data_IF_594326996806
#
_entry.id   IF_594326996806
#
_cell.length_a   1.000
_cell.length_b   1.000
_cell.length_c   1.000
_cell.angle_alpha   90.00
_cell.angle_beta   90.00
_cell.angle_gamma   90.00
#
_symmetry.space_group_name_H-M   'P 1'
#
loop_
_entity.id
_entity.type
_entity.pdbx_description
1 polymer ?
#
# COMPACT_ATOMS: atom_id res chain seq x y z
N UNK A 1 8.50 -1.87 -21.50
CA UNK A 1 8.76 -1.87 -20.60
C UNK A 1 8.78 -3.50 -20.53
N UNK A 2 10.37 -3.99 -19.90
CA UNK A 2 10.83 -5.22 -20.10
C UNK A 2 10.32 -6.01 -18.46
N UNK A 3 9.02 -6.66 -18.19
CA UNK A 3 8.37 -7.25 -16.88
C UNK A 3 8.49 -8.51 -17.33
N UNK A 4 9.26 -8.89 -16.46
CA UNK A 4 9.67 -10.34 -16.21
C UNK A 4 8.53 -11.41 -15.45
N UNK A 5 7.92 -12.19 -15.97
CA UNK A 5 6.59 -12.81 -15.01
C UNK A 5 7.27 -13.99 -15.01
N UNK A 6 6.63 -14.76 -14.05
CA UNK A 6 7.25 -16.23 -13.35
C UNK A 6 6.58 -17.36 -14.36
N UNK A 7 5.15 -16.56 -15.00
CA UNK A 7 4.07 -17.26 -15.17
C UNK A 7 4.72 -18.27 -16.72
N UNK A 8 5.28 -16.84 -17.23
CA UNK A 8 6.21 -17.59 -18.23
C UNK A 8 7.28 -17.66 -18.34
N UNK A 9 8.08 -17.36 -17.70
CA UNK A 9 9.40 -17.80 -17.49
C UNK A 9 9.43 -19.41 -17.15
N UNK A 10 8.50 -19.67 -16.18
CA UNK A 10 8.39 -21.04 -15.37
C UNK A 10 9.29 -20.71 -14.08
N UNK A 11 9.33 -21.57 -13.18
CA UNK A 11 9.05 -21.40 -11.72
C UNK A 11 10.96 -21.62 -11.43
N UNK A 12 11.37 -22.57 -12.44
CA UNK A 12 13.42 -22.91 -12.25
C UNK A 12 14.00 -21.66 -13.25
N UNK A 13 13.46 -21.55 -14.22
CA UNK A 13 13.85 -20.29 -14.99
C UNK A 13 14.16 -19.00 -13.79
N UNK A 14 12.93 -18.29 -13.65
CA UNK A 14 12.77 -17.92 -12.58
C UNK A 14 13.57 -17.50 -11.50
N UNK A 15 13.59 -18.29 -10.67
CA UNK A 15 14.35 -18.50 -9.40
C UNK A 15 15.76 -18.64 -9.41
N UNK A 16 16.55 -18.99 -10.51
CA UNK A 16 17.97 -19.24 -11.09
C UNK A 16 17.78 -17.52 -11.42
N UNK A 17 17.35 -17.08 -12.32
CA UNK A 17 17.46 -15.38 -12.52
C UNK A 17 17.51 -14.56 -11.09
N UNK A 18 16.66 -15.16 -10.25
CA UNK A 18 16.42 -14.31 -8.73
C UNK A 18 18.06 -14.65 -8.34
N UNK A 19 17.75 -15.89 -8.11
CA UNK A 19 19.59 -16.60 -7.44
C UNK A 19 20.71 -15.81 -7.73
N UNK A 20 21.03 -15.82 -9.29
CA UNK A 20 21.82 -14.78 -10.16
C UNK A 20 21.83 -13.49 -10.21
N UNK A 21 20.89 -12.66 -9.56
CA UNK A 21 21.22 -11.49 -9.40
C UNK A 21 20.73 -10.89 -11.05
N UNK A 22 20.07 -11.23 -11.83
CA UNK A 22 19.60 -11.01 -13.14
C UNK A 22 18.05 -10.35 -13.16
N UNK A 23 17.36 -10.32 -12.51
CA UNK A 23 16.28 -10.15 -11.55
C UNK A 23 15.81 -9.80 -10.08
N UNK A 24 15.07 -8.92 -9.83
CA UNK A 24 14.54 -8.64 -9.03
C UNK A 24 13.55 -8.75 -8.84
N UNK A 25 12.65 -9.32 -7.93
CA UNK A 25 11.13 -9.66 -7.58
C UNK A 25 10.70 -8.19 -7.02
N UNK A 26 9.19 -8.00 -7.58
CA UNK A 26 8.68 -6.48 -7.22
C UNK A 26 7.39 -6.81 -6.87
N UNK A 27 6.41 -7.98 -7.25
CA UNK A 27 5.33 -8.27 -6.66
C UNK A 27 4.70 -9.16 -7.18
N UNK A 28 4.90 -10.27 -6.00
CA UNK A 28 4.16 -11.99 -6.38
C UNK A 28 5.27 -12.41 -7.58
N UNK A 29 4.16 -12.50 -8.45
CA UNK A 29 5.49 -13.03 -9.95
C UNK A 29 6.11 -12.49 -10.67
N UNK A 30 5.84 -10.83 -10.12
CA UNK A 30 6.44 -10.19 -11.49
C UNK A 30 8.18 -9.81 -10.54
N UNK A 31 8.74 -9.59 -11.75
CA UNK A 31 10.55 -9.20 -11.74
C UNK A 31 10.54 -8.56 -12.12
N UNK A 32 11.77 -7.24 -12.12
CA UNK A 32 12.45 -6.75 -13.11
C UNK A 32 13.82 -6.62 -13.22
N UNK A 33 14.77 -6.65 -14.25
CA UNK A 33 15.73 -6.41 -14.48
C UNK A 33 16.58 -5.62 -13.31
N UNK A 34 17.52 -6.09 -12.54
CA UNK A 34 18.43 -5.38 -11.64
C UNK A 34 18.78 -3.63 -11.72
N UNK A 35 18.83 -3.77 -13.39
CA UNK A 35 19.68 -2.17 -13.62
C UNK A 35 18.05 -1.46 -13.79
N UNK A 36 16.70 -2.09 -13.65
CA UNK A 36 15.46 -1.48 -13.63
C UNK A 36 15.11 -0.78 -12.18
N UNK A 37 15.35 0.27 -11.94
CA UNK A 37 14.34 0.60 -10.98
C UNK A 37 12.83 0.51 -10.91
N UNK A 38 12.49 0.21 -9.81
CA UNK A 38 11.24 0.00 -9.14
C UNK A 38 10.64 1.41 -8.97
N UNK A 39 10.36 2.12 -9.67
CA UNK A 39 9.86 3.57 -9.37
C UNK A 39 8.04 3.69 -9.43
N UNK A 40 7.56 4.66 -8.53
CA UNK A 40 6.67 4.93 -8.39
C UNK A 40 5.51 4.29 -9.37
N UNK A 41 5.85 4.99 -10.72
CA UNK A 41 5.11 5.09 -12.08
C UNK A 41 4.86 3.23 -12.19
N UNK A 42 6.46 2.43 -12.51
CA UNK A 42 6.14 0.99 -12.35
C UNK A 42 5.36 0.37 -11.43
N UNK A 43 5.73 0.56 -10.29
CA UNK A 43 4.88 -0.16 -9.40
C UNK A 43 3.21 0.19 -9.60
N UNK A 44 3.07 1.56 -10.03
CA UNK A 44 1.44 1.98 -10.02
C UNK A 44 0.98 0.94 -11.44
N UNK A 45 2.36 0.91 -12.59
CA UNK A 45 1.71 0.25 -13.73
C UNK A 45 1.17 -1.51 -13.33
N UNK A 46 2.31 -1.99 -12.69
CA UNK A 46 2.09 -3.64 -12.39
C UNK A 46 0.60 -3.50 -11.13
N UNK A 47 0.17 -2.66 -10.65
CA UNK A 47 -1.02 -2.50 -9.77
C UNK A 47 -2.07 -2.02 -10.22
N UNK A 48 -2.15 -1.35 -11.10
CA UNK A 48 -3.41 -0.98 -12.04
C UNK A 48 -4.62 -2.16 -12.42
N UNK A 49 -3.97 -3.22 -12.99
CA UNK A 49 -5.00 -4.33 -13.57
C UNK A 49 -5.47 -4.77 -12.48
N UNK A 50 -4.64 -4.97 -11.36
CA UNK A 50 -5.64 -5.40 -10.56
C UNK A 50 -6.43 -4.61 -8.87
N UNK A 51 -6.30 -3.42 -9.84
CA UNK A 51 -7.50 -2.36 -8.71
C UNK A 51 -8.82 -2.35 -9.80
N UNK A 52 -9.96 -3.39 -8.86
CA UNK A 52 -11.05 -2.79 -9.55
C UNK A 52 -11.31 -1.55 -9.61
N UNK A 53 -12.79 -1.11 -10.55
CA UNK A 53 -13.23 -0.24 -10.89
C UNK A 53 -13.28 1.02 -9.91
N UNK A 54 -14.41 0.21 -8.78
CA UNK A 54 -14.67 1.38 -7.49
C UNK A 54 -13.99 0.70 -6.38
N UNK A 55 -13.06 0.59 -6.33
CA UNK A 55 -11.67 0.40 -5.50
C UNK A 55 -10.65 1.41 -5.53
N UNK A 56 -9.86 1.76 -4.27
CA UNK A 56 -8.61 2.38 -4.83
C UNK A 56 -7.33 1.73 -3.64
N UNK A 57 -6.16 1.79 -4.01
CA UNK A 57 -5.13 0.82 -3.07
C UNK A 57 -5.20 1.99 -1.78
N UNK A 58 -4.79 0.91 -0.81
CA UNK A 58 -4.63 1.68 0.56
C UNK A 58 -3.74 1.13 1.39
N UNK A 59 -3.61 1.38 2.48
CA UNK A 59 -2.59 0.92 3.33
C UNK A 59 -1.02 0.56 2.99
N UNK A 60 -0.73 -0.63 3.22
CA UNK A 60 0.92 -0.98 2.97
C UNK A 60 0.68 -0.79 1.72
N UNK A 61 -0.01 -1.41 0.57
CA UNK A 61 0.11 -1.33 -0.51
C UNK A 61 0.08 -0.03 -1.66
N UNK A 62 -0.36 0.99 -1.12
CA UNK A 62 -0.25 2.57 -1.29
C UNK A 62 1.17 2.60 -0.85
N UNK A 63 1.39 2.34 0.40
CA UNK A 63 2.20 3.00 0.85
C UNK A 63 3.55 2.16 0.20
N UNK A 64 3.64 1.25 -0.76
CA UNK A 64 5.13 0.74 -1.50
C UNK A 64 4.59 1.12 -2.43
N UNK A 65 3.71 1.53 -3.52
CA UNK A 65 3.73 2.29 -4.08
C UNK A 65 4.66 3.71 -4.24
N UNK A 66 4.99 4.33 -3.30
CA UNK A 66 5.71 5.63 -3.21
C UNK A 66 6.79 5.41 -2.41
N UNK A 67 7.04 4.08 -2.37
CA UNK A 67 8.42 3.12 -1.60
C UNK A 67 8.70 3.47 -0.54
N UNK A 68 7.97 3.81 0.47
CA UNK A 68 7.45 3.37 1.84
C UNK A 68 7.31 2.36 2.72
N UNK A 69 6.75 1.00 2.24
CA UNK A 69 6.74 0.00 2.75
C UNK A 69 7.52 -0.85 1.57
N UNK A 70 7.78 -2.17 2.29
CA UNK A 70 7.90 -3.17 1.44
C UNK A 70 7.11 -3.87 0.32
N UNK A 71 7.21 -5.01 -0.45
CA UNK A 71 6.33 -5.37 -1.60
C UNK A 71 5.02 -6.21 -0.34
N UNK A 72 3.93 -5.62 -0.48
CA UNK A 72 2.98 -6.21 0.21
C UNK A 72 2.39 -7.80 -0.13
N UNK A 73 2.34 -8.54 0.61
CA UNK A 73 1.87 -9.81 0.53
C UNK A 73 0.37 -10.09 0.37
N UNK A 74 -0.38 -8.59 0.74
CA UNK A 74 -1.81 -8.57 0.29
C UNK A 74 -2.18 -7.22 -0.28
N UNK A 75 -3.15 -7.26 -0.95
CA UNK A 75 -3.71 -5.66 -1.32
C UNK A 75 -5.05 -5.32 -0.46
N UNK A 76 -4.10 -4.25 0.25
CA UNK A 76 -5.47 -3.29 1.23
C UNK A 76 -5.77 -2.46 0.07
N UNK A 77 -7.31 -2.89 -0.34
CA UNK A 77 -7.93 -1.84 -0.96
C UNK A 77 -9.72 -0.98 0.10
N UNK A 78 -9.68 0.30 -0.38
CA UNK A 78 -10.74 0.86 -0.03
C UNK A 78 -12.16 0.60 -0.91
N UNK A 79 -13.20 0.98 -0.60
CA UNK A 79 -14.05 0.79 -1.85
C UNK A 79 -14.97 1.28 -0.88
N UNK A 80 -16.20 1.99 -1.48
CA UNK A 80 -17.51 2.88 -1.42
C UNK A 80 -18.45 1.85 -0.61
N UNK A 81 -19.08 1.74 -0.06
CA UNK A 81 -20.10 1.11 1.05
C UNK A 81 -21.04 0.75 -0.52
N UNK A 82 -21.24 -0.74 -0.10
CA UNK A 82 -21.98 -1.41 -1.33
C UNK A 82 -21.46 -1.86 -2.56
N UNK A 83 -20.04 -1.36 -2.84
CA UNK A 83 -19.36 -2.33 -3.60
C UNK A 83 -19.44 -3.60 -3.77
N UNK A 84 -19.76 -4.53 -4.82
CA UNK A 84 -20.00 -5.69 -5.12
C UNK A 84 -18.85 -6.37 -4.78
N UNK A 85 -18.90 -7.77 -4.44
CA UNK A 85 -17.65 -8.72 -4.04
C UNK A 85 -16.45 -8.71 -5.45
N UNK A 86 -15.71 -8.12 -4.70
CA UNK A 86 -14.49 -7.91 -6.05
C UNK A 86 -13.64 -10.00 -5.95
N UNK A 87 -13.65 -10.56 -7.30
CA UNK A 87 -13.02 -11.76 -7.26
C UNK A 87 -11.69 -11.72 -7.31
N UNK A 88 -10.35 -11.64 -6.70
CA UNK A 88 -8.63 -11.61 -7.28
C UNK A 88 -9.34 -12.56 -8.83
N UNK A 89 -7.50 -11.94 -9.00
CA UNK A 89 -7.60 -12.34 -10.22
C UNK A 89 -6.59 -13.81 -9.84
N UNK A 90 -6.06 -14.90 -11.06
CA UNK A 90 -5.50 -15.93 -10.79
C UNK A 90 -4.22 -15.63 -10.32
N UNK A 91 -3.29 -15.56 -9.77
CA UNK A 91 -1.96 -15.18 -9.75
C UNK A 91 -1.70 -13.46 -8.80
N UNK A 92 -2.63 -13.46 -8.75
CA UNK A 92 -2.97 -11.87 -7.96
C UNK A 92 -2.63 -12.08 -6.34
N UNK A 93 -1.68 -11.27 -5.98
CA UNK A 93 -1.70 -11.37 -4.42
C UNK A 93 -3.11 -11.26 -3.23
N UNK A 94 -3.69 -11.56 -2.34
CA UNK A 94 -4.90 -11.63 -1.38
C UNK A 94 -5.58 -10.22 -1.53
N UNK A 95 -6.88 -10.11 -1.75
CA UNK A 95 -7.60 -8.91 -1.44
C UNK A 95 -7.91 -8.87 -0.38
N UNK A 96 -7.80 -7.60 0.43
CA UNK A 96 -8.64 -7.29 1.69
C UNK A 96 -9.26 -6.22 1.23
N UNK A 97 -10.57 -6.21 1.14
CA UNK A 97 -11.47 -4.73 0.71
C UNK A 97 -12.22 -4.64 2.15
N UNK A 98 -12.03 -3.28 2.38
CA UNK A 98 -12.05 -2.37 3.59
C UNK A 98 -13.57 -1.18 2.83
N UNK A 99 -14.47 -1.49 3.96
CA UNK A 99 -15.63 -0.62 3.80
C UNK A 99 -14.93 0.70 4.25
N UNK A 100 -14.87 1.74 3.57
CA UNK A 100 -14.15 2.79 4.49
C UNK A 100 -15.30 4.43 4.09
N UNK A 101 -15.16 5.43 4.69
CA UNK A 101 -15.25 6.89 4.26
C UNK A 101 -14.15 7.04 2.62
N UNK A 102 -15.16 8.60 2.27
CA UNK A 102 -14.50 8.60 1.07
C UNK A 102 -13.31 9.81 1.28
N UNK A 103 -12.56 10.27 2.68
CA UNK A 103 -11.34 10.97 2.96
C UNK A 103 -10.36 10.62 2.53
N UNK A 104 -9.64 11.60 1.99
CA UNK A 104 -8.25 11.06 1.24
C UNK A 104 -8.17 10.25 -0.47
N UNK A 105 -9.46 9.94 -0.87
CA UNK A 105 -9.65 9.18 -1.81
C UNK A 105 -8.87 10.27 -2.83
N UNK A 106 -8.39 10.12 -4.16
CA UNK A 106 -8.30 10.43 -5.03
C UNK A 106 -9.59 10.82 -6.17
N UNK A 107 -9.30 12.16 -6.52
CA UNK A 107 -9.80 12.76 -7.25
C UNK A 107 -10.58 11.71 -8.74
N UNK A 108 -11.21 11.88 -9.32
CA UNK A 108 -12.08 11.61 -10.72
C UNK A 108 -10.72 11.92 -11.61
N UNK A 109 -10.40 10.70 -12.13
CA UNK A 109 -8.81 10.40 -13.37
C UNK A 109 -7.79 10.24 -13.31
N UNK A 110 -7.55 10.26 -11.75
CA UNK A 110 -6.30 10.54 -10.81
C UNK A 110 -6.22 8.90 -11.11
N UNK A 111 -4.60 8.52 -10.34
CA UNK A 111 -4.36 6.94 -10.10
C UNK A 111 -5.19 6.41 -8.91
N UNK A 112 -5.69 5.28 -8.94
CA UNK A 112 -6.33 4.81 -8.15
C UNK A 112 -5.99 3.92 -6.65
N UNK A 113 -5.22 5.35 -6.25
CA UNK A 113 -4.64 5.25 -4.91
C UNK A 113 -4.79 5.99 -4.01
N UNK A 114 -5.03 5.91 -2.48
CA UNK A 114 -5.50 7.02 -1.27
C UNK A 114 -4.01 7.98 -1.22
N UNK A 115 -4.62 9.35 -0.72
CA UNK A 115 -3.44 9.79 -0.12
C UNK A 115 -2.34 9.38 0.85
N UNK A 116 -1.48 9.50 0.89
CA UNK A 116 -0.70 9.45 1.72
C UNK A 116 -0.88 9.28 3.48
N UNK A 117 -1.54 10.42 3.55
CA UNK A 117 -2.09 10.13 4.94
C UNK A 117 -3.12 9.22 5.41
N UNK A 118 -4.15 9.26 4.22
CA UNK A 118 -5.25 8.05 4.63
C UNK A 118 -4.21 6.53 4.34
N UNK A 119 -3.55 6.48 3.26
CA UNK A 119 -2.81 5.05 3.42
C UNK A 119 -2.01 4.70 4.51
N UNK A 120 -1.49 6.05 5.30
CA UNK A 120 -0.76 5.52 7.06
C UNK A 120 -2.20 4.90 7.78
N UNK A 121 -2.97 6.09 7.70
CA UNK A 121 -4.23 5.79 8.94
C UNK A 121 -4.97 4.15 8.80
N UNK A 122 -5.07 3.82 7.72
CA UNK A 122 -5.47 2.46 7.08
C UNK A 122 -4.82 0.93 6.88
N UNK A 123 -3.17 1.43 6.67
CA UNK A 123 -2.09 0.60 7.17
C UNK A 123 -1.49 0.53 9.28
N UNK A 124 -2.03 1.46 9.61
CA UNK A 124 -2.41 1.43 11.03
C UNK A 124 -3.53 1.11 11.65
N UNK A 125 -4.67 1.13 10.68
CA UNK A 125 -5.82 0.17 11.17
C UNK A 125 -5.78 -1.10 11.29
N UNK A 126 -5.34 -1.73 9.92
CA UNK A 126 -5.79 -2.95 9.12
C UNK A 126 -4.23 -4.12 9.32
N UNK A 127 -3.33 -3.31 9.60
CA UNK A 127 -1.81 -4.05 9.38
C UNK A 127 -0.89 -4.35 11.01
N UNK A 128 -0.41 -5.70 11.03
CA UNK A 128 0.52 -5.60 12.06
C UNK A 128 0.92 -4.16 12.57
N UNK A 129 1.39 -3.66 13.78
CA UNK A 129 2.38 -2.55 14.41
C UNK A 129 3.45 -2.67 13.70
N UNK A 130 3.90 -3.67 13.68
CA UNK A 130 5.75 -4.54 13.16
C UNK A 130 5.79 -4.42 12.16
N UNK A 131 4.58 -3.95 10.92
CA UNK A 131 5.07 -3.33 9.42
C UNK A 131 4.34 -2.11 9.59
N UNK A 132 3.17 -1.53 10.10
CA UNK A 132 2.38 -0.45 9.88
C UNK A 132 3.41 0.61 10.30
N UNK A 133 4.23 0.88 11.55
CA UNK A 133 4.89 1.71 12.29
C UNK A 133 6.44 2.34 11.14
N UNK A 134 7.04 0.81 10.70
CA UNK A 134 8.02 1.53 10.26
C UNK A 134 7.54 2.26 8.71
N UNK A 135 6.93 1.70 8.05
CA UNK A 135 6.13 2.45 6.66
C UNK A 135 5.51 3.97 7.34
N UNK A 136 5.05 3.90 7.85
CA UNK A 136 4.01 5.49 8.29
C UNK A 136 5.45 6.22 8.66
N UNK A 137 6.50 5.80 9.51
CA UNK A 137 7.58 6.61 10.20
C UNK A 137 8.35 6.42 8.74
N UNK A 138 8.25 5.94 7.56
CA UNK A 138 8.99 6.47 6.59
C UNK A 138 8.62 7.53 5.65
N UNK A 139 7.26 7.51 5.35
CA UNK A 139 6.66 8.39 4.62
C UNK A 139 6.66 9.74 5.42
N UNK A 140 6.43 9.49 7.05
CA UNK A 140 6.65 10.93 7.88
C UNK A 140 7.81 11.88 7.63
N UNK A 141 8.95 10.90 7.28
CA UNK A 141 9.98 11.35 6.98
C UNK A 141 10.82 12.15 6.05
N UNK A 142 9.64 11.28 4.71
CA UNK A 142 9.93 11.68 3.71
C UNK A 142 9.15 13.30 3.24
N UNK A 143 8.52 13.74 4.43
CA UNK A 143 7.06 14.59 4.35
C UNK A 143 5.98 14.29 3.15
N UNK A 144 5.70 13.34 3.01
CA UNK A 144 4.41 12.46 2.28
C UNK A 144 3.03 12.78 3.12
N UNK A 145 3.69 12.44 4.47
CA UNK A 145 2.51 12.89 5.29
C UNK A 145 2.65 13.85 7.02
N UNK A 146 2.12 14.05 7.61
CA UNK A 146 2.59 14.44 9.20
C UNK A 146 2.00 13.95 10.31
N UNK A 147 2.38 14.23 11.19
CA UNK A 147 1.65 13.76 12.76
C UNK A 147 0.28 15.23 12.64
N UNK A 148 0.36 15.95 12.25
CA UNK A 148 -0.98 16.76 12.61
C UNK A 148 -2.07 16.15 11.50
N UNK A 149 -1.81 15.83 10.23
CA UNK A 149 -2.34 15.90 9.21
C UNK A 149 -2.96 14.05 9.34
N UNK A 150 -2.40 12.93 9.90
CA UNK A 150 -3.11 11.99 10.51
C UNK A 150 -3.86 12.26 11.71
N UNK A 151 -3.89 13.24 12.44
CA UNK A 151 -4.36 13.34 13.36
C UNK A 151 -6.02 14.30 13.22
N UNK A 152 -6.02 15.38 12.06
CA UNK A 152 -6.47 15.67 11.69
C UNK A 152 -7.75 15.08 10.43
N UNK A 153 -7.19 14.19 9.69
CA UNK A 153 -7.64 13.08 8.79
C UNK A 153 -8.63 12.25 9.76
N UNK A 154 -7.76 11.90 11.35
CA UNK A 154 -8.85 10.87 12.07
C UNK A 154 -9.86 11.02 12.57
N UNK A 155 -9.73 12.67 12.91
CA UNK A 155 -11.40 13.77 12.91
C UNK A 155 -12.28 12.96 12.47
N UNK A 156 -12.06 13.16 10.96
CA UNK A 156 -13.17 12.97 10.05
C UNK A 156 -13.96 11.59 9.92
N UNK A 157 -13.16 10.68 10.80
CA UNK A 157 -13.57 9.34 11.03
C UNK A 157 -14.90 8.84 12.00
N UNK A 158 -15.95 8.15 12.51
CA UNK A 158 -16.68 8.10 13.23
C UNK A 158 -16.09 7.85 14.41
N UNK A 159 -16.40 8.45 15.37
CA UNK A 159 -15.66 8.10 16.61
C UNK A 159 -15.79 6.82 17.54
N UNK A 160 -16.89 6.01 16.66
CA UNK A 160 -17.25 4.63 17.05
C UNK A 160 -16.52 3.61 16.55
N UNK A 161 -15.61 3.67 15.10
CA UNK A 161 -14.68 2.75 14.66
C UNK A 161 -13.58 2.47 15.36
N UNK A 162 -13.98 1.02 14.93
CA UNK A 162 -13.28 -0.02 16.04
C UNK A 162 -11.44 0.43 16.16
N UNK A 163 -11.07 -0.05 16.94
CA UNK A 163 -9.64 0.30 16.76
C UNK A 163 -9.24 1.75 16.95
N UNK A 164 -10.23 2.96 17.11
CA UNK A 164 -9.35 4.02 16.92
C UNK A 164 -8.37 4.53 18.21
N UNK A 165 -9.28 4.31 19.20
CA UNK A 165 -7.99 3.96 20.38
C UNK A 165 -6.67 3.76 20.29
N UNK A 166 -6.63 2.21 19.67
CA UNK A 166 -5.04 2.11 19.39
C UNK A 166 -4.47 2.58 18.29
N UNK A 167 -5.04 3.33 17.39
CA UNK A 167 -4.56 3.83 16.10
C UNK A 167 -4.09 5.01 16.51
N UNK A 168 -4.49 5.98 17.44
CA UNK A 168 -4.67 7.33 18.01
C UNK A 168 -3.24 7.20 19.13
N UNK A 169 -3.51 5.99 20.32
CA UNK A 169 -2.28 5.37 20.11
C UNK A 169 -0.79 5.65 19.77
N UNK A 170 -0.75 4.75 18.18
CA UNK A 170 0.16 4.69 17.55
C UNK A 170 0.50 5.96 16.95
N UNK A 171 -0.73 6.96 16.88
CA UNK A 171 0.12 8.27 15.92
C UNK A 171 0.51 8.75 17.31
N UNK A 172 0.19 9.00 18.42
CA UNK A 172 1.23 9.48 19.68
C UNK A 172 2.60 9.35 19.73
N UNK A 173 2.52 7.76 19.68
CA UNK A 173 4.12 7.52 19.35
C UNK A 173 5.03 7.96 18.47
N UNK A 174 4.41 7.69 17.09
CA UNK A 174 5.16 8.73 15.85
C UNK A 174 5.55 10.21 16.58
N UNK A 175 4.72 10.73 16.88
CA UNK A 175 4.45 11.96 17.31
C UNK A 175 5.51 12.13 18.01
N UNK A 176 5.80 11.40 19.22
CA UNK A 176 6.82 11.72 20.08
C UNK A 176 8.31 11.17 20.03
N UNK A 177 8.09 10.19 18.90
CA UNK A 177 9.52 9.97 18.28
C UNK A 177 10.18 10.92 17.07
N UNK A 178 9.18 11.72 16.55
CA UNK A 178 9.53 12.74 15.53
C UNK A 178 9.69 14.03 16.83
N UNK A 179 9.65 14.01 17.55
CA UNK A 179 9.77 15.12 18.52
C UNK A 179 11.21 15.22 18.99
N UNK A 180 11.80 14.38 18.63
CA UNK A 180 13.30 14.11 19.61
C UNK A 180 14.91 13.89 18.09
N UNK A 181 14.11 14.23 17.00
CA UNK A 181 14.96 13.98 15.87
C UNK A 181 15.66 15.44 15.66
#
# INVERSE_FOLDING_TARGET
MLLVDRSVLGDIAFSRLVRDGVIHGVLGDWALPVDVPATPAIRMHLMRPLIPRNAWLSGLAALWIEGHSPSPTALDLVARKGAHRILPKPGSPPLRLHAGNLLGLPRAGDAPVVTATRACLDALWHSPAATALPATASALRAGATSVGALVDMMTGFDKRTAGRGRVRGLVDLLGGLAGVA
#
